data_IF_176842497797
#
_entry.id   IF_176842497797
#
_cell.length_a   1.000
_cell.length_b   1.000
_cell.length_c   1.000
_cell.angle_alpha   90.00
_cell.angle_beta   90.00
_cell.angle_gamma   90.00
#
_symmetry.space_group_name_H-M   'P 1'
#
loop_
_entity.id
_entity.type
_entity.pdbx_description
1 polymer ?
#
# COMPACT_ATOMS: atom_id res chain seq x y z
N UNK A 1 -42.64 11.77 43.48
CA UNK A 1 -42.24 10.37 42.80
C UNK A 1 -42.37 10.39 41.63
N UNK A 2 -41.48 9.77 40.82
CA UNK A 2 -41.30 9.62 39.86
C UNK A 2 -40.43 10.19 38.78
N UNK A 3 -39.53 10.15 37.91
CA UNK A 3 -38.98 10.80 36.82
C UNK A 3 -37.64 11.25 36.92
N UNK A 4 -36.51 10.34 37.53
CA UNK A 4 -35.26 10.94 37.51
C UNK A 4 -34.37 9.70 36.87
N UNK A 5 -34.86 9.15 35.89
CA UNK A 5 -33.62 7.95 34.93
C UNK A 5 -33.70 8.40 33.80
N UNK A 6 -33.73 9.05 32.84
CA UNK A 6 -33.37 9.12 31.71
C UNK A 6 -32.61 10.04 31.11
N UNK A 7 -31.35 10.21 31.92
CA UNK A 7 -30.15 11.00 31.75
C UNK A 7 -28.76 10.15 31.27
N UNK A 8 -28.80 8.96 31.49
CA UNK A 8 -27.33 8.27 31.52
C UNK A 8 -27.11 6.94 30.25
N UNK A 9 -27.54 7.85 29.26
CA UNK A 9 -27.46 7.45 27.82
C UNK A 9 -26.71 8.35 26.32
N UNK A 10 -25.72 8.79 26.80
CA UNK A 10 -24.86 9.71 25.86
C UNK A 10 -23.79 10.06 26.17
N UNK A 11 -22.55 8.82 26.45
CA UNK A 11 -21.39 9.02 26.48
C UNK A 11 -20.22 7.80 26.15
N UNK A 12 -20.16 7.26 24.89
CA UNK A 12 -20.19 6.10 23.70
C UNK A 12 -20.21 6.38 22.65
N UNK A 13 -19.02 7.57 21.97
CA UNK A 13 -19.01 7.52 20.70
C UNK A 13 -17.57 8.47 20.85
N UNK A 14 -16.41 8.14 21.63
CA UNK A 14 -15.20 8.56 21.30
C UNK A 14 -13.82 7.97 21.46
N UNK A 15 -14.23 6.71 20.69
CA UNK A 15 -12.88 5.79 21.11
C UNK A 15 -12.48 5.49 19.69
N UNK A 16 -11.97 6.17 18.59
CA UNK A 16 -11.60 5.97 17.27
C UNK A 16 -10.34 6.92 17.33
N UNK A 17 -9.33 6.95 18.20
CA UNK A 17 -8.10 7.72 18.17
C UNK A 17 -6.53 7.13 18.62
N UNK A 18 -6.93 5.85 18.68
CA UNK A 18 -5.28 5.01 18.69
C UNK A 18 -4.33 4.67 17.71
N UNK A 19 -5.14 4.25 16.86
CA UNK A 19 -4.69 3.56 15.39
C UNK A 19 -4.10 4.30 14.58
N UNK A 20 -4.74 5.98 14.49
CA UNK A 20 -4.03 6.83 13.79
C UNK A 20 -2.71 7.59 14.30
N UNK A 21 -2.61 7.35 16.02
CA UNK A 21 -1.26 8.16 16.26
C UNK A 21 -0.38 6.22 15.87
N UNK A 22 -0.49 5.25 16.60
CA UNK A 22 0.18 4.47 16.05
C UNK A 22 0.75 4.00 14.45
N UNK A 23 -0.08 4.44 13.55
CA UNK A 23 0.69 4.62 12.16
C UNK A 23 1.72 5.73 12.07
N UNK A 24 1.38 7.02 12.76
CA UNK A 24 2.11 7.77 12.86
C UNK A 24 3.59 7.78 13.06
N UNK A 25 3.12 7.12 14.51
CA UNK A 25 4.70 6.80 15.11
C UNK A 25 5.46 5.44 14.93
N UNK A 26 4.99 4.36 14.14
CA UNK A 26 5.53 3.01 13.76
C UNK A 26 5.12 2.55 12.50
N UNK A 27 4.11 3.24 11.52
CA UNK A 27 4.10 2.96 10.40
C UNK A 27 4.76 3.35 8.89
N UNK A 28 5.03 2.58 8.02
CA UNK A 28 5.66 3.26 7.03
C UNK A 28 4.99 4.47 6.03
N UNK A 29 5.58 5.43 5.90
CA UNK A 29 4.72 5.99 4.82
C UNK A 29 4.27 6.65 3.68
N UNK A 30 3.41 6.29 2.89
CA UNK A 30 3.27 5.91 1.40
C UNK A 30 3.88 6.55 0.37
N UNK A 31 4.01 7.60 0.80
CA UNK A 31 5.52 8.31 -0.11
C UNK A 31 6.92 7.66 -0.04
N UNK A 32 7.37 7.47 -0.73
CA UNK A 32 8.92 6.82 -0.47
C UNK A 32 9.45 5.68 0.04
N UNK A 33 8.55 5.18 0.44
CA UNK A 33 8.68 3.43 0.59
C UNK A 33 8.50 2.54 -0.59
N UNK A 34 9.14 1.63 -0.58
CA UNK A 34 9.18 0.30 -1.38
C UNK A 34 8.45 -0.77 -1.13
N UNK A 35 7.51 -0.68 -1.18
CA UNK A 35 6.59 -1.78 -0.76
C UNK A 35 6.72 -2.81 -1.84
N UNK A 36 6.76 -4.41 -1.06
CA UNK A 36 7.28 -5.54 -1.72
C UNK A 36 5.67 -6.27 -1.68
N UNK A 37 5.17 -6.51 -2.78
CA UNK A 37 4.19 -7.81 -2.93
C UNK A 37 3.83 -8.66 -2.07
N UNK A 38 3.03 -9.23 -1.24
CA UNK A 38 3.39 -10.76 -0.30
C UNK A 38 2.11 -11.32 -0.38
N UNK A 39 0.75 -10.19 -1.18
CA UNK A 39 -0.34 -11.55 -1.44
C UNK A 39 -0.78 -10.65 -2.41
N UNK A 40 -1.34 -11.64 -3.68
CA UNK A 40 -1.81 -11.31 -4.92
C UNK A 40 -3.38 -11.68 -5.30
N UNK A 41 -4.75 -11.24 -5.21
CA UNK A 41 -5.72 -12.05 -5.31
C UNK A 41 -6.14 -13.07 -4.95
N UNK A 42 -5.62 -12.93 -3.06
CA UNK A 42 -5.96 -13.99 -1.87
C UNK A 42 -4.64 -14.91 -1.77
N UNK A 43 -4.04 -15.11 -3.12
CA UNK A 43 -2.46 -15.89 -3.26
C UNK A 43 -1.26 -15.09 -2.76
N UNK A 44 -0.55 -15.94 -1.75
CA UNK A 44 0.58 -15.36 -1.08
C UNK A 44 1.42 -15.31 -2.50
N UNK A 45 2.20 -14.66 -2.63
CA UNK A 45 3.45 -14.52 -3.27
C UNK A 45 4.87 -14.34 -2.76
N UNK A 46 5.61 -15.42 -3.01
CA UNK A 46 7.26 -15.48 -2.78
C UNK A 46 8.12 -14.59 -3.76
N UNK A 47 8.31 -13.44 -2.83
CA UNK A 47 8.72 -12.30 -3.42
C UNK A 47 10.17 -11.94 -2.79
N UNK A 48 10.66 -12.93 -1.96
CA UNK A 48 12.42 -12.50 -1.44
C UNK A 48 13.20 -11.73 -2.07
N UNK A 49 12.97 -11.91 -3.46
CA UNK A 49 14.20 -10.97 -3.94
C UNK A 49 13.94 -9.39 -4.85
N UNK A 50 12.52 -9.65 -4.32
CA UNK A 50 11.60 -7.92 -4.24
C UNK A 50 11.28 -7.97 -5.83
N UNK A 51 10.92 -9.05 -6.61
CA UNK A 51 10.77 -8.57 -8.28
C UNK A 51 9.30 -8.16 -8.24
N UNK A 52 8.44 -8.03 -7.48
CA UNK A 52 6.93 -7.56 -7.51
C UNK A 52 6.99 -6.32 -6.27
N UNK A 53 7.54 -4.72 -6.94
CA UNK A 53 7.20 -3.79 -5.57
C UNK A 53 6.91 -2.36 -6.33
N UNK A 54 6.61 -2.08 -5.63
CA UNK A 54 5.51 -0.96 -5.53
C UNK A 54 6.23 -0.05 -5.10
N UNK A 55 6.24 1.50 -5.25
CA UNK A 55 6.83 2.95 -4.57
C UNK A 55 5.90 3.58 -5.52
N UNK A 56 5.36 5.19 -4.56
CA UNK A 56 4.68 6.49 -4.70
C UNK A 56 5.79 7.25 -4.61
N UNK A 57 6.25 7.59 -5.44
CA UNK A 57 7.59 8.95 -5.70
C UNK A 57 7.02 10.19 -5.26
N UNK A 58 5.31 10.33 -5.57
CA UNK A 58 4.69 11.51 -4.83
C UNK A 58 3.18 11.06 -5.05
N UNK A 59 2.11 11.94 -4.78
CA UNK A 59 0.76 11.53 -5.01
C UNK A 59 0.31 11.30 -6.28
N UNK A 60 1.30 12.01 -6.99
CA UNK A 60 0.75 11.58 -8.77
C UNK A 60 1.52 10.58 -9.02
N UNK A 61 2.28 9.48 -8.56
CA UNK A 61 3.82 9.29 -10.16
C UNK A 61 3.40 7.93 -9.01
N UNK A 62 4.07 6.79 -9.54
CA UNK A 62 4.37 5.39 -9.00
C UNK A 62 5.11 4.70 -9.85
N UNK A 63 6.19 3.67 -9.34
CA UNK A 63 6.79 3.61 -10.05
C UNK A 63 7.25 1.82 -9.43
N UNK A 64 8.13 1.44 -10.04
CA UNK A 64 8.46 -0.39 -9.15
C UNK A 64 8.52 -1.18 -10.69
N UNK A 65 9.04 -2.89 -10.34
CA UNK A 65 8.81 -3.63 -10.77
C UNK A 65 7.91 -4.99 -10.91
N UNK A 66 7.11 -5.33 -11.81
CA UNK A 66 6.03 -5.98 -12.18
C UNK A 66 6.56 -7.50 -12.32
N UNK A 67 7.27 -7.97 -11.78
CA UNK A 67 8.30 -9.26 -12.42
C UNK A 67 9.46 -9.37 -12.82
N UNK A 68 9.59 -9.10 -14.32
CA UNK A 68 11.18 -8.88 -15.01
C UNK A 68 10.94 -7.50 -15.33
N UNK A 69 9.89 -6.88 -15.77
CA UNK A 69 10.10 -5.62 -16.21
C UNK A 69 9.76 -4.38 -14.95
N UNK A 70 10.59 -2.84 -15.22
CA UNK A 70 10.19 -2.13 -14.87
C UNK A 70 9.08 -1.38 -15.15
N UNK A 71 8.13 -0.96 -14.24
CA UNK A 71 6.87 0.14 -14.81
C UNK A 71 7.13 1.61 -14.45
N UNK A 72 6.58 2.54 -14.40
CA UNK A 72 5.63 3.44 -13.97
C UNK A 72 4.59 4.02 -14.43
N UNK A 73 4.14 4.82 -13.72
CA UNK A 73 2.37 5.34 -14.24
C UNK A 73 2.07 6.61 -13.65
N UNK A 74 1.48 7.22 -14.29
CA UNK A 74 0.89 8.73 -12.89
C UNK A 74 -0.32 8.04 -12.17
N UNK A 75 -0.66 8.63 -11.19
CA UNK A 75 -1.80 7.97 -9.74
C UNK A 75 -2.35 9.19 -9.80
N UNK A 76 -3.13 9.39 -8.91
CA UNK A 76 -3.64 10.10 -7.89
C UNK A 76 -3.86 9.67 -6.52
N UNK A 77 -3.27 9.44 -5.40
CA UNK A 77 -3.48 9.05 -4.52
C UNK A 77 -3.48 10.07 -3.35
N UNK A 78 -5.15 9.90 -3.18
CA UNK A 78 -5.35 11.32 -2.02
C UNK A 78 -5.30 10.75 -0.45
N UNK A 79 -5.29 11.39 0.19
CA UNK A 79 -4.93 11.62 1.65
C UNK A 79 -6.60 10.98 2.50
N UNK A 80 -7.32 11.03 1.77
CA UNK A 80 -8.82 9.75 2.35
C UNK A 80 -8.53 8.22 1.72
N UNK A 81 -7.56 7.47 1.41
CA UNK A 81 -7.51 6.43 0.53
C UNK A 81 -7.87 6.32 -0.75
N UNK A 82 -8.12 7.03 -1.63
CA UNK A 82 -9.11 7.07 -2.89
C UNK A 82 -7.46 6.93 -3.83
N UNK A 83 -7.40 5.92 -4.33
CA UNK A 83 -6.34 5.36 -5.01
C UNK A 83 -6.75 5.33 -7.10
N UNK A 84 -6.22 6.32 -8.03
CA UNK A 84 -6.57 6.16 -9.57
C UNK A 84 -5.53 5.92 -9.80
N UNK A 85 -5.06 4.99 -10.70
CA UNK A 85 -3.69 4.21 -11.36
C UNK A 85 -4.42 4.46 -12.83
N UNK A 86 -3.24 5.66 -13.32
CA UNK A 86 -3.48 5.37 -14.84
C UNK A 86 -2.44 4.58 -15.68
N UNK A 87 -2.38 5.06 -17.28
CA UNK A 87 -1.92 3.79 -18.00
C UNK A 87 -0.49 3.64 -17.81
N UNK A 88 -0.24 2.46 -17.47
CA UNK A 88 1.38 1.64 -16.81
C UNK A 88 1.81 1.93 -18.06
N UNK A 89 3.45 2.48 -18.18
CA UNK A 89 3.92 1.99 -19.24
C UNK A 89 5.26 1.19 -18.34
N UNK A 90 5.38 0.30 -19.37
CA UNK A 90 6.54 -0.81 -18.49
C UNK A 90 7.67 -1.53 -19.77
N UNK A 91 8.83 -1.56 -19.48
CA UNK A 91 9.75 -2.76 -19.88
C UNK A 91 9.36 -3.78 -21.11
N UNK A 92 9.99 -4.54 -22.01
CA UNK A 92 9.26 -5.57 -22.27
C UNK A 92 9.88 -6.50 -22.54
N UNK A 93 10.35 -7.50 -21.66
CA UNK A 93 11.15 -8.35 -21.12
C UNK A 93 10.42 -9.39 -21.32
N UNK A 94 10.73 -10.60 -21.90
CA UNK A 94 10.36 -11.70 -21.65
C UNK A 94 10.77 -12.97 -20.49
N UNK A 95 10.13 -13.32 -20.14
CA UNK A 95 10.19 -14.19 -18.78
C UNK A 95 9.42 -15.01 -18.23
N UNK A 96 9.58 -15.76 -17.06
CA UNK A 96 8.72 -16.91 -16.71
C UNK A 96 7.73 -16.18 -16.07
N UNK A 97 7.48 -15.27 -15.49
CA UNK A 97 6.89 -14.44 -14.13
C UNK A 97 5.71 -13.54 -15.16
N UNK A 98 6.03 -13.41 -16.71
CA UNK A 98 4.85 -12.51 -17.25
C UNK A 98 3.29 -12.89 -17.25
N UNK A 99 2.89 -13.75 -16.77
CA UNK A 99 1.67 -14.69 -16.57
C UNK A 99 1.35 -13.19 -15.38
N UNK A 100 2.25 -13.66 -14.02
CA UNK A 100 2.05 -12.76 -12.64
C UNK A 100 2.11 -11.69 -12.81
N UNK A 101 3.14 -11.17 -14.12
CA UNK A 101 3.01 -9.35 -14.01
C UNK A 101 1.64 -9.04 -14.85
N UNK A 102 1.00 -9.42 -15.83
CA UNK A 102 -0.16 -9.64 -16.07
C UNK A 102 -1.80 -9.23 -15.09
N UNK A 103 -1.31 -10.19 -13.52
CA UNK A 103 -2.02 -10.18 -13.61
C UNK A 103 -1.86 -8.65 -12.08
N UNK A 104 -0.82 -8.53 -11.79
CA UNK A 104 -0.12 -7.61 -11.06
C UNK A 104 -0.38 -6.02 -11.87
N UNK A 105 -0.67 -6.27 -12.90
CA UNK A 105 -0.45 -4.55 -13.84
C UNK A 105 -2.49 -4.77 -14.00
N UNK A 106 -3.10 -5.56 -14.00
CA UNK A 106 -4.44 -5.76 -14.08
C UNK A 106 -4.94 -5.61 -12.62
N UNK A 107 -4.49 -5.67 -11.70
CA UNK A 107 -4.86 -5.17 -10.22
C UNK A 107 -4.20 -3.90 -10.38
N UNK A 108 -3.16 -3.27 -10.70
CA UNK A 108 -2.94 -1.98 -9.88
C UNK A 108 -3.60 -1.00 -10.32
N UNK A 109 -4.32 -1.06 -12.15
CA UNK A 109 -5.07 -0.44 -12.91
C UNK A 109 -6.65 -0.58 -12.26
N UNK A 110 -6.64 -1.73 -11.57
CA UNK A 110 -8.64 -1.63 -10.86
C UNK A 110 -8.54 -1.46 -9.47
N UNK A 111 -7.90 -1.13 -9.01
CA UNK A 111 -7.26 -0.53 -7.28
C UNK A 111 -8.28 0.89 -7.43
N UNK A 112 -9.04 1.18 -6.46
CA UNK A 112 -9.49 2.39 -6.30
C UNK A 112 -9.39 2.68 -4.71
N UNK A 113 -8.74 2.24 -3.91
CA UNK A 113 -8.06 2.55 -2.23
C UNK A 113 -6.87 1.51 -2.25
N UNK A 114 -6.23 2.65 -1.18
CA UNK A 114 -5.38 2.29 -1.06
C UNK A 114 -5.73 1.93 1.17
N UNK A 115 -4.96 1.58 1.53
CA UNK A 115 -5.08 1.50 3.48
C UNK A 115 -3.53 1.10 3.76
N UNK A 116 -2.81 2.10 4.43
CA UNK A 116 -1.63 1.59 5.34
C UNK A 116 -2.43 0.98 6.72
N UNK A 117 -1.72 -0.15 7.31
CA UNK A 117 -1.46 -0.40 8.41
C UNK A 117 -0.51 -1.03 9.32
N UNK A 118 0.68 -0.50 9.71
CA UNK A 118 1.74 -0.01 10.13
C UNK A 118 2.48 -0.43 9.08
N UNK A 119 3.52 -1.29 8.84
CA UNK A 119 4.27 -1.11 7.62
C UNK A 119 3.50 -2.43 6.81
N UNK A 120 2.22 -2.37 6.51
CA UNK A 120 1.26 -2.80 5.28
C UNK A 120 1.00 -2.13 4.67
N UNK A 121 0.71 -1.83 2.89
CA UNK A 121 -0.07 -0.94 2.87
C UNK A 121 -0.92 -2.37 1.65
N UNK A 122 -2.43 -2.24 2.04
CA UNK A 122 -3.70 -2.86 1.26
C UNK A 122 -4.18 -1.92 0.02
N UNK A 123 -4.12 -2.77 -1.29
CA UNK A 123 -5.02 -2.32 -2.47
C UNK A 123 -5.96 -2.94 -2.49
N UNK A 124 -7.37 -2.17 -2.94
CA UNK A 124 -8.68 -2.46 -3.03
C UNK A 124 -9.30 -2.29 -3.96
N UNK A 125 -10.40 -2.90 -4.93
CA UNK A 125 -10.90 -2.08 -5.90
C UNK A 125 -12.59 -2.25 -5.04
N UNK A 126 -13.56 -2.30 -6.30
CA UNK A 126 -15.01 -1.96 -5.56
C UNK A 126 -15.60 -3.36 -4.91
N UNK A 127 -14.62 -4.87 -5.19
CA UNK A 127 -15.46 -5.97 -4.39
C UNK A 127 -14.46 -6.32 -3.72
N UNK A 128 -13.18 -5.93 -3.59
CA UNK A 128 -12.71 -6.14 -2.07
C UNK A 128 -11.10 -6.11 -2.15
N UNK A 129 -9.95 -6.67 -1.38
CA UNK A 129 -8.95 -6.51 -1.56
C UNK A 129 -8.22 -7.56 -2.28
N UNK A 130 -7.31 -6.94 -3.04
CA UNK A 130 -6.63 -7.22 -4.40
C UNK A 130 -5.08 -7.93 -4.36
N UNK A 131 -4.45 -6.92 -3.38
CA UNK A 131 -3.15 -6.77 -3.13
C UNK A 131 -2.48 -6.21 -1.71
N UNK A 132 -1.64 -7.23 -0.95
CA UNK A 132 -0.89 -6.92 -0.08
C UNK A 132 0.34 -6.66 0.11
N UNK A 133 1.26 -5.60 0.47
CA UNK A 133 2.45 -5.43 0.61
C UNK A 133 3.42 -5.00 2.13
N UNK A 134 3.93 -5.55 1.63
CA UNK A 134 4.61 -5.09 3.01
C UNK A 134 5.88 -3.85 2.70
N UNK A 135 6.10 -3.26 3.79
CA UNK A 135 7.24 -2.19 3.61
C UNK A 135 8.90 -3.11 3.19
N UNK A 136 9.87 -2.44 2.66
CA UNK A 136 10.96 -3.34 2.64
C UNK A 136 11.64 -2.71 3.94
N UNK A 137 12.89 -3.47 4.26
CA UNK A 137 13.56 -3.35 5.71
C UNK A 137 14.59 -2.56 4.97
N UNK A 138 14.54 -1.12 4.86
CA UNK A 138 15.42 0.07 4.42
C UNK A 138 16.88 -1.15 5.06
N UNK A 139 17.89 -1.07 4.28
CA UNK A 139 19.14 -1.95 4.76
C UNK A 139 19.94 -0.28 5.61
N UNK A 140 19.83 -0.39 6.99
CA UNK A 140 20.24 0.13 8.09
C UNK A 140 21.75 0.56 7.45
N UNK A 141 22.64 0.55 6.31
CA UNK A 141 23.34 0.17 5.83
C UNK A 141 24.05 1.56 5.46
N UNK A 142 22.87 1.80 4.80
CA UNK A 142 23.72 3.46 3.89
C UNK A 142 23.44 4.73 4.72
N UNK A 143 23.01 4.75 5.94
CA UNK A 143 23.09 5.86 6.81
C UNK A 143 24.44 6.09 7.49
N UNK A 144 24.82 4.63 7.64
CA UNK A 144 26.23 4.83 8.40
C UNK A 144 27.65 5.53 7.25
N UNK A 145 27.47 5.56 5.79
CA UNK A 145 28.29 5.98 4.95
C UNK A 145 28.42 7.98 4.79
N UNK A 146 27.45 8.14 5.27
CA UNK A 146 27.58 9.54 5.29
C UNK A 146 27.31 10.50 6.51
N UNK A 147 28.51 9.96 7.09
CA UNK A 147 29.03 10.49 8.65
C UNK A 147 30.91 10.03 8.37
N UNK A 148 31.48 9.92 7.69
CA UNK A 148 32.67 10.34 7.90
C UNK A 148 32.96 11.09 6.45
#
# INVERSE_FOLDING_TARGET
MKTSWLLLLLAAASACCPCRKYQKLYGAPLVGTRWLLIQLDGEEVANSDGRFSLRFEDAKRLSGRGGCNRYSASCDAEAGGHLRVGPIASTRMTCPEAQRERAFFAMLRSAVRYELDAKMLILSDSIGVRAVFQAAEEDQNTKNQKIN
#
